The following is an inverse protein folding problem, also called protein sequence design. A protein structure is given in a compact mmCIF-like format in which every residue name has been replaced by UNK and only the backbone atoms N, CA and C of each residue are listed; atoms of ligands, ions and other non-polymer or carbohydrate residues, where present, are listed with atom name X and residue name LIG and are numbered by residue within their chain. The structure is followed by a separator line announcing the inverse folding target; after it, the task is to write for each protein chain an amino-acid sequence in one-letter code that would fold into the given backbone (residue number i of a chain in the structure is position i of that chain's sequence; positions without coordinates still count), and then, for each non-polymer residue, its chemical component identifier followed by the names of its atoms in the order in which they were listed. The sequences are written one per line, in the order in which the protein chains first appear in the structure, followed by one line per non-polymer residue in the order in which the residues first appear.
data_IF_555848773066
#
_entry.id   IF_555848773066
#
_cell.length_a   1.000
_cell.length_b   1.000
_cell.length_c   1.000
_cell.angle_alpha   90.00
_cell.angle_beta   90.00
_cell.angle_gamma   90.00
#
_symmetry.space_group_name_H-M   'P 1'
#
loop_
_entity.id
_entity.type
_entity.pdbx_description
1 polymer ?
#
# COMPACT_ATOMS: atom_id res chain seq x y z
N UNK A 1 0.84 8.43 1.73
CA UNK A 1 0.45 6.81 1.93
C UNK A 1 2.13 6.41 2.01
N UNK A 2 2.49 5.73 3.18
CA UNK A 2 3.65 4.95 3.47
C UNK A 2 2.87 3.51 3.53
N UNK A 3 3.37 2.61 2.82
CA UNK A 3 3.05 1.04 2.85
C UNK A 3 3.73 0.17 3.59
N UNK A 4 3.33 -0.09 4.69
CA UNK A 4 3.85 -1.62 5.38
C UNK A 4 3.12 -2.94 4.81
N UNK A 5 4.21 -3.50 4.67
CA UNK A 5 3.69 -4.57 3.62
C UNK A 5 3.60 -5.92 4.80
N UNK A 6 2.72 -6.80 4.17
CA UNK A 6 2.05 -7.47 5.04
C UNK A 6 3.50 -8.79 4.82
N UNK A 7 4.20 -9.00 6.61
CA UNK A 7 5.00 -10.25 6.72
C UNK A 7 4.08 -11.35 6.86
N UNK A 8 4.54 -12.56 6.55
CA UNK A 8 4.18 -14.05 7.11
C UNK A 8 5.47 -14.07 8.13
N UNK A 9 5.78 -13.29 9.19
CA UNK A 9 6.91 -14.13 10.17
C UNK A 9 6.04 -14.69 11.53
N UNK A 10 6.73 -16.04 11.06
CA UNK A 10 6.40 -17.10 12.44
C UNK A 10 6.62 -16.06 13.71
N UNK A 11 5.45 -15.38 14.54
CA UNK A 11 6.08 -15.25 15.60
C UNK A 11 6.92 -15.43 16.69
N UNK A 12 8.08 -15.28 16.95
CA UNK A 12 8.79 -14.76 18.51
C UNK A 12 8.52 -13.70 19.20
N UNK A 13 7.54 -13.74 20.21
CA UNK A 13 7.36 -12.98 20.77
C UNK A 13 8.05 -11.64 21.42
N UNK A 14 7.47 -10.61 21.39
CA UNK A 14 7.75 -9.53 21.83
C UNK A 14 8.57 -8.61 21.44
N UNK A 15 7.68 -7.73 20.93
CA UNK A 15 8.32 -5.94 20.88
C UNK A 15 7.67 -5.01 20.83
N UNK A 16 7.40 -3.92 21.59
CA UNK A 16 6.24 -2.70 21.45
C UNK A 16 6.86 -2.52 20.29
N UNK A 17 5.49 -1.82 19.60
CA UNK A 17 5.67 -1.06 18.57
C UNK A 17 6.74 0.55 18.91
N UNK A 18 8.20 0.72 18.39
CA UNK A 18 8.49 2.08 18.70
C UNK A 18 7.92 3.54 18.12
N UNK A 19 7.35 4.22 19.10
CA UNK A 19 6.83 5.48 18.54
C UNK A 19 7.62 6.43 17.56
N UNK A 20 6.91 6.20 16.53
CA UNK A 20 8.17 7.28 15.24
C UNK A 20 7.81 5.83 13.98
N UNK A 21 7.56 7.04 12.42
CA UNK A 21 8.11 6.46 11.24
C UNK A 21 9.51 6.93 11.34
N UNK A 22 9.89 5.85 11.31
CA UNK A 22 11.52 5.30 11.11
C UNK A 22 11.65 5.48 9.79
N UNK A 23 12.04 6.77 8.84
CA UNK A 23 12.97 6.43 7.88
C UNK A 23 14.59 6.65 8.27
N UNK A 24 15.13 6.10 9.18
CA UNK A 24 16.41 5.31 8.96
C UNK A 24 17.46 5.14 8.02
N UNK A 25 18.34 5.79 7.52
CA UNK A 25 19.46 5.57 6.97
C UNK A 25 20.30 5.36 7.57
N UNK A 26 21.72 4.16 8.04
CA UNK A 26 22.76 4.36 8.82
C UNK A 26 23.70 4.86 7.73
N UNK A 27 24.25 6.01 8.09
CA UNK A 27 26.09 6.35 7.91
C UNK A 27 26.91 5.07 7.27
N UNK A 28 26.67 5.25 5.82
CA UNK A 28 28.05 4.23 5.47
C UNK A 28 29.50 5.01 5.78
N UNK A 29 30.38 3.99 6.31
CA UNK A 29 31.77 4.56 6.03
C UNK A 29 32.49 3.69 5.28
N UNK A 30 33.19 3.86 4.13
CA UNK A 30 34.15 3.53 3.33
C UNK A 30 34.84 2.19 4.04
N UNK A 31 35.44 1.15 2.79
CA UNK A 31 35.36 -0.31 3.17
C UNK A 31 36.82 0.03 3.46
N UNK A 32 37.39 -0.42 5.10
CA UNK A 32 38.80 -0.81 5.24
C UNK A 32 38.73 -1.63 6.25
N UNK A 33 39.51 -3.04 5.96
CA UNK A 33 39.53 -4.53 6.51
C UNK A 33 40.13 -4.27 7.98
N UNK A 34 39.78 -4.98 8.85
CA UNK A 34 40.24 -5.54 10.04
C UNK A 34 39.19 -5.61 11.24
N UNK A 35 38.44 -6.76 11.41
CA UNK A 35 37.80 -7.11 12.51
C UNK A 35 38.49 -6.94 13.93
N UNK A 36 37.89 -6.33 14.95
CA UNK A 36 38.22 -6.30 16.22
C UNK A 36 36.98 -6.16 17.65
N UNK A 37 36.01 -6.94 17.37
CA UNK A 37 35.49 -7.21 18.26
C UNK A 37 35.16 -6.08 19.69
N UNK A 38 34.63 -4.97 19.56
CA UNK A 38 34.43 -4.04 20.82
C UNK A 38 32.70 -3.70 20.81
N UNK A 39 32.01 -4.22 21.80
CA UNK A 39 31.30 -4.54 22.48
C UNK A 39 29.71 -3.14 21.46
N UNK A 40 28.62 -3.62 21.65
CA UNK A 40 27.55 -2.37 21.53
C UNK A 40 27.20 -1.61 22.52
N UNK A 41 27.70 -0.13 22.86
CA UNK A 41 27.14 0.77 23.47
C UNK A 41 26.62 1.84 23.14
N UNK A 42 25.45 2.36 23.26
CA UNK A 42 25.07 3.34 23.22
C UNK A 42 24.66 4.18 21.61
N UNK A 43 23.48 3.42 20.99
CA UNK A 43 22.52 4.12 19.92
C UNK A 43 21.38 4.07 20.21
N UNK A 44 20.80 4.09 21.53
CA UNK A 44 19.32 3.86 21.48
C UNK A 44 18.14 4.82 22.58
N UNK A 45 18.85 6.08 22.33
CA UNK A 45 18.72 7.31 23.18
C UNK A 45 18.14 8.45 22.33
N UNK A 46 18.01 8.66 21.16
CA UNK A 46 18.16 9.96 20.30
C UNK A 46 16.66 10.59 19.94
N UNK A 47 15.71 9.38 19.95
CA UNK A 47 14.32 9.63 19.64
C UNK A 47 13.24 10.25 20.98
N UNK A 48 13.89 10.30 21.93
CA UNK A 48 12.64 10.82 23.18
C UNK A 48 12.29 11.94 23.96
N UNK A 49 12.97 13.24 22.60
CA UNK A 49 12.82 14.26 23.68
C UNK A 49 13.01 15.48 22.64
N UNK A 50 11.82 15.35 21.84
CA UNK A 50 12.06 16.26 20.34
C UNK A 50 10.47 16.53 20.79
N UNK A 51 10.42 17.85 20.87
CA UNK A 51 8.80 18.56 20.55
C UNK A 51 8.18 18.05 19.40
N UNK A 52 6.86 17.52 19.60
CA UNK A 52 5.66 16.80 18.29
C UNK A 52 6.13 17.78 16.89
N UNK A 53 6.41 19.46 17.36
CA UNK A 53 6.06 20.65 16.31
C UNK A 53 7.99 19.91 15.27
N UNK A 54 8.91 19.49 16.18
CA UNK A 54 9.97 20.26 15.86
C UNK A 54 10.17 19.61 14.79
N UNK A 55 10.52 20.26 13.23
CA UNK A 55 10.39 19.81 12.06
C UNK A 55 12.30 19.88 11.77
N UNK A 56 13.31 20.33 12.46
CA UNK A 56 14.64 20.13 12.29
C UNK A 56 15.64 18.56 12.10
N UNK A 57 14.76 17.32 12.13
CA UNK A 57 15.40 16.23 11.54
C UNK A 57 13.95 15.50 11.15
N UNK A 58 13.50 16.29 10.00
CA UNK A 58 12.30 15.24 9.14
C UNK A 58 13.19 14.51 8.17
N UNK A 59 14.46 14.98 7.72
CA UNK A 59 14.85 13.47 7.02
C UNK A 59 15.45 12.71 7.56
N UNK A 60 15.43 13.02 8.83
CA UNK A 60 15.58 11.32 9.35
C UNK A 60 14.24 10.79 10.13
N UNK A 61 13.76 11.53 10.57
CA UNK A 61 12.09 10.66 10.96
C UNK A 61 10.85 11.41 10.79
N UNK A 62 10.06 10.96 9.84
CA UNK A 62 9.18 11.78 9.52
C UNK A 62 7.80 11.88 10.49
N UNK A 63 7.46 12.95 10.94
CA UNK A 63 6.63 12.96 12.16
C UNK A 63 5.52 14.32 11.36
N UNK A 64 4.29 13.90 11.98
CA UNK A 64 2.92 14.46 11.35
C UNK A 64 3.16 16.53 11.37
N UNK A 65 4.33 16.68 12.03
CA UNK A 65 4.50 18.43 11.81
C UNK A 65 5.65 18.57 10.49
N UNK A 66 6.03 17.29 10.36
CA UNK A 66 7.09 17.29 9.08
C UNK A 66 6.15 17.37 7.49
N UNK A 67 5.11 16.34 7.81
CA UNK A 67 4.07 16.44 6.33
C UNK A 67 3.24 17.76 6.18
N UNK A 68 2.95 18.33 7.06
CA UNK A 68 2.24 19.44 7.20
C UNK A 68 3.17 21.04 6.85
N UNK A 69 4.31 20.49 7.12
CA UNK A 69 5.39 21.65 6.89
C UNK A 69 5.87 21.48 5.58
N UNK A 70 5.90 20.12 4.81
CA UNK A 70 6.51 20.01 3.12
C UNK A 70 5.24 20.07 3.06
N UNK A 71 4.22 19.96 2.85
CA UNK A 71 2.95 20.23 2.27
C UNK A 71 1.43 20.92 2.22
N UNK A 72 2.53 22.52 3.26
CA UNK A 72 1.81 23.31 3.85
C UNK A 72 0.44 23.16 4.17
N UNK A 73 0.13 21.97 4.27
CA UNK A 73 -0.74 21.47 5.03
C UNK A 73 -1.79 21.73 6.51
N UNK A 74 -2.80 22.74 6.41
CA UNK A 74 -3.20 23.61 7.60
C UNK A 74 -4.08 22.72 8.48
N UNK A 75 -3.74 23.07 9.95
CA UNK A 75 -4.59 22.61 10.62
C UNK A 75 -6.17 22.66 10.52
N UNK A 76 -6.34 21.47 10.65
CA UNK A 76 -7.92 21.39 10.32
C UNK A 76 -8.96 21.45 11.71
N UNK A 77 -10.09 22.67 11.41
CA UNK A 77 -10.85 22.75 12.68
C UNK A 77 -12.33 22.60 12.41
N UNK A 78 -12.65 21.74 11.23
CA UNK A 78 -13.93 21.55 10.21
C UNK A 78 -14.38 19.90 9.97
N UNK A 79 -15.37 19.51 10.38
CA UNK A 79 -15.58 18.27 9.86
C UNK A 79 -17.00 17.97 9.02
N UNK A 80 -17.35 17.27 9.10
CA UNK A 80 -18.82 16.99 8.10
C UNK A 80 -19.45 15.48 8.40
N UNK A 81 -20.49 15.37 8.50
CA UNK A 81 -20.99 14.19 9.14
C UNK A 81 -21.01 12.94 7.91
N UNK A 82 -21.30 13.91 6.80
CA UNK A 82 -21.36 12.98 5.13
C UNK A 82 -20.03 12.69 4.66
N UNK A 83 -19.07 13.16 5.58
CA UNK A 83 -17.46 12.71 5.13
C UNK A 83 -16.91 12.07 5.99
N UNK A 84 -15.85 11.31 5.34
CA UNK A 84 -15.02 10.42 6.52
C UNK A 84 -13.93 9.84 5.63
N UNK A 85 -12.48 9.74 5.95
CA UNK A 85 -11.57 8.78 5.25
C UNK A 85 -11.80 7.53 5.14
N UNK A 86 -12.12 7.20 4.15
CA UNK A 86 -11.71 5.44 4.12
C UNK A 86 -10.72 4.97 4.24
N UNK A 87 -10.16 3.80 4.96
CA UNK A 87 -9.16 3.58 5.10
C UNK A 87 -9.30 1.72 4.70
N UNK A 88 -8.64 1.21 3.77
CA UNK A 88 -9.35 -0.37 3.19
C UNK A 88 -8.06 -1.09 4.25
N UNK A 89 -8.08 -2.18 4.80
CA UNK A 89 -6.79 -2.77 5.88
C UNK A 89 -7.66 -4.18 5.34
N UNK A 90 -6.79 -5.17 5.23
CA UNK A 90 -6.59 -6.85 5.14
C UNK A 90 -5.77 -7.47 6.04
N UNK A 91 -5.91 -8.10 6.73
CA UNK A 91 -4.90 -8.92 7.33
C UNK A 91 -3.98 -8.48 8.68
N UNK A 92 -4.40 -7.04 8.65
CA UNK A 92 -2.89 -5.98 9.37
C UNK A 92 -4.55 -5.88 10.42
N UNK A 93 -4.00 -5.58 11.50
CA UNK A 93 -5.20 -5.19 12.24
C UNK A 93 -4.55 -3.97 13.67
N UNK A 94 -5.26 -2.22 13.86
CA UNK A 94 -4.76 -1.33 14.48
C UNK A 94 -4.68 -2.05 15.99
N UNK A 95 -4.26 -1.30 16.98
CA UNK A 95 -4.26 -1.45 18.32
C UNK A 95 -4.83 0.03 18.55
N UNK A 96 -5.75 -0.02 19.61
CA UNK A 96 -5.96 1.41 20.40
C UNK A 96 -5.44 2.09 21.04
N UNK A 97 -4.32 1.60 21.91
CA UNK A 97 -3.48 1.70 22.82
C UNK A 97 -2.01 2.43 22.17
N UNK A 98 -1.91 1.74 20.81
CA UNK A 98 -0.76 2.17 20.01
C UNK A 98 -1.04 3.56 19.38
N UNK A 99 -2.42 3.75 18.83
CA UNK A 99 -2.91 5.16 18.51
C UNK A 99 -3.02 5.88 19.71
N UNK A 100 -3.49 5.72 20.98
CA UNK A 100 -3.84 6.85 22.11
C UNK A 100 -1.67 7.11 22.70
N UNK A 101 -0.99 6.37 22.19
CA UNK A 101 0.16 6.63 22.25
C UNK A 101 1.18 7.29 21.53
N UNK A 102 0.57 7.32 20.08
CA UNK A 102 0.91 7.81 19.09
C UNK A 102 0.65 9.43 19.04
N UNK A 103 -1.11 9.34 19.16
CA UNK A 103 -1.46 10.67 19.19
C UNK A 103 -0.99 11.60 20.46
N UNK A 104 -0.72 10.89 21.58
CA UNK A 104 -0.02 11.86 23.11
C UNK A 104 1.31 12.25 22.51
N UNK A 105 2.03 11.57 21.71
CA UNK A 105 3.56 11.91 21.70
C UNK A 105 3.28 13.00 20.58
N UNK A 106 2.61 12.98 19.51
CA UNK A 106 3.08 13.62 18.23
C UNK A 106 1.50 14.45 17.95
N UNK A 107 0.78 14.67 18.71
CA UNK A 107 -0.48 15.46 18.38
C UNK A 107 -0.67 16.12 19.83
N UNK A 108 -1.27 17.33 19.96
CA UNK A 108 -2.25 18.03 21.01
C UNK A 108 -3.23 18.04 21.46
N UNK A 109 -4.14 18.01 19.93
CA UNK A 109 -5.53 18.21 19.59
C UNK A 109 -6.46 16.92 19.07
N UNK A 110 -5.53 15.38 19.08
CA UNK A 110 -6.21 14.32 18.97
C UNK A 110 -6.50 13.60 20.24
N UNK A 111 -8.08 13.61 20.67
CA UNK A 111 -7.90 12.89 22.21
C UNK A 111 -7.71 11.20 21.77
N UNK A 112 -7.19 11.23 23.26
CA UNK A 112 -7.02 9.34 23.23
C UNK A 112 -9.01 9.10 23.11
N UNK A 113 -8.72 8.01 22.69
CA UNK A 113 -9.64 7.42 22.24
C UNK A 113 -10.26 7.27 20.88
N UNK A 114 -9.81 8.20 20.17
CA UNK A 114 -10.10 8.43 18.87
C UNK A 114 -9.88 7.63 17.89
N UNK A 115 -10.59 7.17 16.92
CA UNK A 115 -10.74 5.93 16.33
C UNK A 115 -11.71 6.04 15.09
N UNK A 116 -11.14 5.24 14.04
CA UNK A 116 -11.82 5.13 13.24
C UNK A 116 -13.49 3.71 13.48
N UNK A 117 -14.38 4.28 12.53
CA UNK A 117 -15.71 3.57 12.53
C UNK A 117 -15.47 2.32 11.76
N UNK A 118 -15.97 1.30 12.23
CA UNK A 118 -15.44 0.12 11.21
C UNK A 118 -16.71 -0.47 10.47
N UNK A 119 -16.50 -0.85 9.48
CA UNK A 119 -17.44 -1.46 8.57
C UNK A 119 -17.09 -3.16 8.34
N UNK A 120 -16.94 -3.72 9.58
CA UNK A 120 -16.88 -5.38 9.03
C UNK A 120 -17.04 -5.98 7.78
N UNK A 121 -16.22 -6.39 7.28
CA UNK A 121 -16.51 -7.18 6.03
C UNK A 121 -16.30 -8.42 6.17
N UNK A 122 -16.95 -9.78 5.85
CA UNK A 122 -16.97 -11.17 6.01
C UNK A 122 -16.32 -11.83 7.09
N UNK A 123 -16.21 -11.04 8.20
CA UNK A 123 -15.26 -11.39 9.68
C UNK A 123 -14.19 -10.56 9.77
N UNK A 124 -13.85 -9.62 8.85
CA UNK A 124 -12.84 -8.50 9.61
C UNK A 124 -13.49 -8.11 11.09
N UNK A 125 -12.37 -8.08 11.38
CA UNK A 125 -12.82 -7.22 13.14
C UNK A 125 -11.38 -6.13 13.29
N UNK A 126 -11.49 -4.76 14.01
CA UNK A 126 -10.48 -4.33 14.47
C UNK A 126 -11.16 -3.43 15.79
N UNK A 127 -10.44 -2.61 16.72
CA UNK A 127 -9.02 -2.99 16.79
C UNK A 127 -8.87 -4.80 17.09
N UNK A 128 -7.13 -4.59 17.22
CA UNK A 128 -6.65 -6.13 18.31
C UNK A 128 -6.15 -5.63 19.09
N UNK A 129 -5.57 -6.30 19.84
CA UNK A 129 -4.89 -6.22 21.30
C UNK A 129 -3.34 -5.96 20.40
N UNK A 130 -2.51 -4.89 20.90
CA UNK A 130 -1.26 -4.95 20.44
C UNK A 130 -0.33 -5.80 20.19
N UNK A 131 -0.39 -6.96 20.81
CA UNK A 131 0.27 -8.53 20.28
C UNK A 131 -0.19 -8.99 19.62
N UNK A 132 -1.38 -8.75 18.70
CA UNK A 132 -1.90 -9.25 17.03
C UNK A 132 -2.09 -7.69 16.27
N UNK A 133 -1.78 -6.61 16.71
CA UNK A 133 -1.77 -5.61 15.78
C UNK A 133 0.02 -5.56 15.35
N UNK A 134 -0.19 -5.09 13.72
CA UNK A 134 0.61 -5.10 13.09
C UNK A 134 0.78 -3.42 12.69
N UNK A 135 2.04 -3.38 11.99
CA UNK A 135 2.71 -2.00 11.72
C UNK A 135 1.81 -1.27 10.36
N UNK A 136 0.90 -1.59 9.36
CA UNK A 136 0.47 -1.42 8.52
C UNK A 136 -0.62 -0.61 9.20
N UNK A 137 -1.82 -0.97 9.58
CA UNK A 137 -2.98 -0.55 9.56
C UNK A 137 -2.80 0.42 10.81
N UNK A 138 -1.84 0.23 11.42
CA UNK A 138 -1.90 1.41 12.69
C UNK A 138 -0.86 2.78 11.90
N UNK A 139 0.14 2.15 10.76
CA UNK A 139 1.08 3.41 10.11
C UNK A 139 -0.51 4.22 9.52
N UNK A 140 -0.78 3.39 8.52
CA UNK A 140 -2.17 4.03 7.90
C UNK A 140 -2.97 4.97 8.59
N UNK A 141 -3.40 4.76 10.07
CA UNK A 141 -4.44 5.60 11.14
C UNK A 141 -3.54 6.91 11.05
N UNK A 142 -2.04 6.27 11.81
CA UNK A 142 -1.50 7.68 12.44
C UNK A 142 -0.88 8.27 11.44
N UNK A 143 -0.75 8.07 10.06
CA UNK A 143 -0.35 9.14 9.30
C UNK A 143 -1.72 10.01 8.80
N UNK A 144 -2.87 9.10 8.26
CA UNK A 144 -4.27 9.88 8.45
C UNK A 144 -4.56 11.19 9.28
N UNK A 145 -4.73 10.47 10.11
CA UNK A 145 -5.86 11.02 11.68
C UNK A 145 -4.96 12.08 11.77
N UNK A 146 -3.53 12.58 12.04
CA UNK A 146 -2.93 13.91 12.27
C UNK A 146 -3.18 15.18 11.26
N UNK A 147 -3.73 14.49 9.84
CA UNK A 147 -3.77 15.29 8.57
C UNK A 147 -5.38 16.11 8.66
N UNK A 148 -6.37 14.66 9.06
CA UNK A 148 -7.73 15.63 8.81
C UNK A 148 -8.39 15.71 9.75
N UNK A 149 -8.05 15.16 11.13
CA UNK A 149 -8.76 15.81 12.41
C UNK A 149 -9.49 17.28 12.53
N UNK A 150 -10.56 17.46 12.79
CA UNK A 150 -11.23 16.62 13.31
C UNK A 150 -12.24 15.72 12.62
N UNK A 151 -12.27 15.73 11.51
CA UNK A 151 -12.96 14.82 10.64
C UNK A 151 -12.02 13.59 10.83
N UNK A 152 -13.41 12.50 11.40
CA UNK A 152 -12.61 11.16 11.22
C UNK A 152 -12.51 10.33 10.38
N UNK A 153 -12.28 9.13 10.74
CA UNK A 153 -11.88 7.77 9.61
C UNK A 153 -12.82 6.80 9.74
N UNK A 154 -13.55 5.75 8.24
CA UNK A 154 -13.76 4.62 8.47
C UNK A 154 -13.30 3.49 7.96
N UNK A 155 -12.90 2.84 8.54
CA UNK A 155 -11.96 1.71 8.23
C UNK A 155 -12.77 0.32 7.64
N UNK A 156 -12.52 0.05 6.63
CA UNK A 156 -13.28 -1.34 5.80
C UNK A 156 -12.32 -2.37 5.94
N UNK A 157 -12.16 -3.40 7.50
CA UNK A 157 -11.76 -4.39 7.47
C UNK A 157 -12.37 -5.59 6.46
N UNK A 158 -11.49 -6.26 6.02
CA UNK A 158 -12.10 -7.56 5.25
C UNK A 158 -11.76 -8.74 5.59
N UNK A 159 -12.11 -9.37 5.47
CA UNK A 159 -11.98 -11.09 6.26
C UNK A 159 -11.84 -12.07 7.20
N UNK A 160 -12.24 -12.59 7.48
CA UNK A 160 -12.05 -13.33 8.63
C UNK A 160 -10.30 -13.87 9.34
N UNK A 161 -9.48 -14.03 10.19
CA UNK A 161 -8.32 -14.05 10.43
C UNK A 161 -7.26 -15.50 10.08
N UNK A 162 -8.18 -16.14 9.41
CA UNK A 162 -7.95 -17.62 8.53
C UNK A 162 -7.75 -17.35 7.23
N UNK A 163 -8.91 -16.48 6.72
CA UNK A 163 -8.64 -16.34 5.26
C UNK A 163 -7.81 -15.05 5.19
N UNK A 164 -7.87 -14.43 5.98
CA UNK A 164 -6.02 -13.41 5.75
C UNK A 164 -5.08 -13.87 5.74
N UNK A 165 -4.86 -14.98 6.12
CA UNK A 165 -3.86 -15.52 6.39
C UNK A 165 -3.17 -16.31 5.05
N UNK A 166 -4.47 -17.19 4.98
CA UNK A 166 -4.40 -18.45 4.00
C UNK A 166 -5.95 -18.39 3.21
N UNK A 167 -5.72 -17.30 2.83
CA UNK A 167 -7.17 -17.07 1.47
C UNK A 167 -6.80 -17.53 0.32
N UNK A 168 -7.56 -17.53 -0.71
CA UNK A 168 -7.60 -17.44 -2.03
C UNK A 168 -6.64 -16.40 -2.92
N UNK A 169 -6.53 -15.56 -2.21
CA UNK A 169 -5.47 -14.49 -2.51
C UNK A 169 -5.83 -13.19 -3.74
N UNK A 170 -7.42 -13.42 -3.89
CA UNK A 170 -8.22 -12.83 -4.66
C UNK A 170 -7.48 -11.38 -4.43
N UNK A 171 -7.92 -10.56 -3.20
CA UNK A 171 -7.40 -9.24 -2.70
C UNK A 171 -8.84 -8.24 -3.50
N UNK A 172 -9.41 -8.00 -2.54
CA UNK A 172 -10.35 -6.55 -2.54
C UNK A 172 -11.50 -7.35 -3.39
N UNK A 173 -11.58 -8.54 -3.64
CA UNK A 173 -13.17 -8.95 -4.03
C UNK A 173 -14.04 -8.85 -2.68
N UNK A 174 -13.77 -9.53 -1.34
CA UNK A 174 -15.00 -9.41 -0.45
C UNK A 174 -14.80 -7.47 -0.11
N UNK A 175 -14.24 -6.94 -0.56
CA UNK A 175 -14.52 -5.53 -0.04
C UNK A 175 -15.40 -5.29 -1.05
N UNK A 176 -15.15 -5.23 -2.26
CA UNK A 176 -15.69 -4.78 -3.78
C UNK A 176 -17.08 -5.12 -3.69
N UNK A 177 -17.29 -6.38 -3.01
CA UNK A 177 -18.90 -7.36 -2.65
C UNK A 177 -19.54 -6.20 -1.70
N UNK A 178 -18.94 -6.23 -0.59
CA UNK A 178 -19.08 -4.89 0.21
C UNK A 178 -19.87 -3.78 -0.16
N UNK A 179 -19.04 -2.95 -0.62
CA UNK A 179 -19.27 -1.93 -1.44
C UNK A 179 -20.19 -1.47 -2.58
N UNK A 180 -20.17 -2.71 -3.39
CA UNK A 180 -21.51 -2.74 -4.24
C UNK A 180 -22.35 -3.97 -4.65
N UNK A 181 -23.12 -3.94 -3.49
CA UNK A 181 -23.49 -5.41 -3.61
C UNK A 181 -24.12 -6.14 -5.46
N UNK A 182 -23.88 -5.02 -6.36
CA UNK A 182 -24.27 -5.72 -7.81
C UNK A 182 -22.98 -6.45 -8.25
N UNK A 183 -21.88 -6.28 -7.29
CA UNK A 183 -20.64 -7.02 -8.25
C UNK A 183 -20.59 -8.37 -7.66
N UNK A 184 -21.34 -8.83 -6.53
CA UNK A 184 -21.09 -10.43 -5.88
C UNK A 184 -21.83 -11.01 -6.95
N UNK A 185 -22.65 -10.63 -8.30
CA UNK A 185 -23.07 -11.22 -9.49
C UNK A 185 -22.64 -10.79 -10.70
N UNK A 186 -21.61 -9.92 -11.11
CA UNK A 186 -21.26 -9.27 -12.28
C UNK A 186 -20.37 -9.98 -12.92
N UNK A 187 -21.18 -10.41 -14.61
CA UNK A 187 -20.49 -11.46 -14.85
C UNK A 187 -20.03 -10.39 -16.36
N UNK A 188 -18.70 -10.74 -16.35
CA UNK A 188 -17.77 -9.85 -17.21
C UNK A 188 -15.91 -10.82 -17.39
N UNK A 189 -15.78 -11.24 -18.56
CA UNK A 189 -14.61 -11.43 -18.90
C UNK A 189 -14.23 -13.18 -18.51
N UNK A 190 -15.61 -13.76 -18.88
CA UNK A 190 -15.55 -15.24 -18.76
C UNK A 190 -15.94 -15.55 -16.82
N UNK A 191 -15.45 -14.83 -16.01
CA UNK A 191 -16.22 -14.84 -14.34
C UNK A 191 -17.96 -14.32 -14.36
N UNK A 192 -18.08 -14.92 -13.28
CA UNK A 192 -19.63 -14.71 -12.96
C UNK A 192 -19.67 -14.73 -11.26
N UNK A 193 -19.84 -13.56 -11.00
CA UNK A 193 -19.67 -13.00 -9.67
C UNK A 193 -18.12 -13.87 -9.06
N UNK A 194 -17.65 -14.62 -8.21
CA UNK A 194 -16.79 -14.93 -6.98
C UNK A 194 -15.92 -16.36 -7.94
N UNK A 195 -14.75 -15.93 -8.41
CA UNK A 195 -14.09 -17.18 -9.02
C UNK A 195 -13.64 -18.08 -7.76
N UNK A 196 -13.86 -19.36 -7.99
CA UNK A 196 -13.51 -20.20 -6.99
C UNK A 196 -11.94 -20.88 -6.72
N UNK A 197 -11.36 -20.33 -7.78
CA UNK A 197 -9.69 -19.86 -7.48
C UNK A 197 -9.13 -19.37 -6.31
N UNK A 198 -10.01 -17.80 -6.26
CA UNK A 198 -9.25 -17.24 -5.97
C UNK A 198 -9.67 -15.98 -4.82
N UNK A 199 -11.58 -16.27 -5.08
CA UNK A 199 -12.06 -15.68 -4.35
C UNK A 199 -12.49 -16.80 -2.81
N UNK A 200 -12.44 -16.07 -1.64
CA UNK A 200 -12.98 -17.21 -0.53
C UNK A 200 -14.24 -17.38 -0.12
N UNK A 201 -14.27 -18.60 0.48
CA UNK A 201 -15.99 -19.18 0.50
C UNK A 201 -16.40 -19.07 2.14
N UNK A 202 -17.85 -18.25 2.27
CA UNK A 202 -18.09 -17.97 3.12
C UNK A 202 -19.35 -19.19 3.50
N UNK A 203 -20.14 -19.47 4.41
CA UNK A 203 -19.13 -19.12 5.56
C UNK A 203 -17.84 -19.97 5.71
N UNK A 204 -17.13 -19.57 7.07
CA UNK A 204 -15.76 -20.27 6.75
C UNK A 204 -15.83 -21.46 7.50
N UNK A 205 -15.49 -22.75 6.73
CA UNK A 205 -15.67 -24.02 7.88
C UNK A 205 -14.53 -24.74 8.33
N UNK A 206 -13.15 -23.84 7.72
CA UNK A 206 -11.68 -24.76 8.12
C UNK A 206 -11.44 -24.27 9.25
N UNK A 207 -12.11 -23.55 10.30
CA UNK A 207 -11.90 -23.61 11.78
C UNK A 207 -13.54 -23.04 12.79
N UNK A 208 -13.70 -23.61 14.01
CA UNK A 208 -14.84 -23.39 14.42
C UNK A 208 -14.71 -21.75 14.62
N UNK A 209 -13.67 -21.46 14.59
CA UNK A 209 -13.72 -19.58 15.19
C UNK A 209 -13.43 -18.59 13.64
N UNK A 210 -13.76 -19.47 12.14
CA UNK A 210 -13.84 -19.05 10.97
C UNK A 210 -15.19 -17.91 11.06
N UNK A 211 -15.81 -17.09 10.14
CA UNK A 211 -16.63 -16.58 10.03
C UNK A 211 -17.82 -17.59 8.93
N UNK A 212 -19.18 -17.74 10.34
CA UNK A 212 -19.85 -18.37 9.64
C UNK A 212 -20.80 -17.63 9.21
N UNK A 213 -20.78 -16.23 8.74
CA UNK A 213 -21.68 -15.71 8.29
C UNK A 213 -21.94 -16.27 6.47
N UNK A 214 -22.96 -15.71 6.12
CA UNK A 214 -22.78 -15.20 4.27
C UNK A 214 -21.86 -14.55 3.88
N UNK A 215 -21.29 -14.67 2.59
CA UNK A 215 -20.50 -13.50 1.79
C UNK A 215 -21.42 -12.09 1.85
N UNK A 216 -20.81 -10.68 1.69
CA UNK A 216 -21.60 -10.14 2.50
C UNK A 216 -21.39 -9.18 1.10
N UNK A 217 -22.43 -8.91 0.78
CA UNK A 217 -23.09 -8.03 -0.54
C UNK A 217 -23.68 -6.96 -0.73
N UNK A 218 -23.51 -5.35 -0.70
CA UNK A 218 -23.59 -4.08 -0.53
C UNK A 218 -24.14 -3.97 0.93
N UNK A 219 -23.55 -4.27 1.63
CA UNK A 219 -23.13 -3.89 3.23
C UNK A 219 -22.84 -2.50 3.37
N UNK A 220 -22.24 -1.81 2.56
CA UNK A 220 -21.81 -0.32 3.03
C UNK A 220 -21.47 -0.10 1.71
N UNK A 221 -21.70 1.42 1.85
CA UNK A 221 -21.21 2.38 1.05
C UNK A 221 -19.81 2.88 1.13
N UNK A 222 -19.40 3.29 -0.24
CA UNK A 222 -17.45 4.01 0.28
C UNK A 222 -17.83 4.96 0.74
N UNK A 223 -16.97 5.68 0.65
CA UNK A 223 -16.44 7.47 1.34
C UNK A 223 -16.35 7.98 0.27
N UNK A 224 -16.44 8.97 0.26
CA UNK A 224 -15.98 9.81 -0.45
C UNK A 224 -14.28 9.92 -1.36
N UNK A 225 -13.65 9.58 -0.28
CA UNK A 225 -11.94 8.96 -0.43
C UNK A 225 -11.46 8.01 0.28
N UNK A 226 -11.08 7.14 -0.59
CA UNK A 226 -10.78 6.01 0.02
C UNK A 226 -8.99 5.44 0.00
N UNK A 227 -7.94 5.19 1.27
CA UNK A 227 -6.67 5.44 0.96
C UNK A 227 -6.92 3.50 0.98
N UNK A 228 -5.90 3.04 0.20
CA UNK A 228 -5.54 1.50 -0.33
C UNK A 228 -4.08 1.69 -0.39
N UNK A 229 -3.63 1.35 0.66
CA UNK A 229 -1.88 0.68 1.49
C UNK A 229 -1.93 -0.83 0.88
N UNK A 230 -2.25 -1.82 -0.34
CA UNK A 230 -2.28 -2.89 -0.72
C UNK A 230 -2.23 -3.16 -2.20
N UNK A 231 -1.05 -4.06 -2.21
CA UNK A 231 -0.97 -4.40 -3.68
C UNK A 231 -0.25 -5.82 -3.83
N UNK A 232 -0.95 -5.87 -5.32
CA UNK A 232 0.10 -7.61 -5.61
C UNK A 232 0.40 -7.28 -6.99
N UNK A 233 1.75 -7.80 -7.62
CA UNK A 233 2.00 -8.09 -8.86
C UNK A 233 0.79 -7.99 -9.71
N UNK A 234 0.81 -7.79 -10.64
CA UNK A 234 -0.03 -7.97 -11.85
C UNK A 234 -0.12 -9.66 -12.70
N UNK A 235 1.18 -10.42 -12.02
CA UNK A 235 0.80 -11.44 -13.18
C UNK A 235 0.82 -12.51 -11.59
N UNK A 236 0.17 -12.29 -10.60
CA UNK A 236 -0.55 -12.87 -9.19
C UNK A 236 -1.82 -13.15 -9.52
N UNK A 237 -2.50 -12.62 -10.20
CA UNK A 237 -3.90 -12.45 -10.24
C UNK A 237 -4.11 -13.07 -12.03
N UNK A 238 -5.28 -13.38 -12.15
CA UNK A 238 -5.46 -13.73 -13.38
C UNK A 238 -5.82 -12.73 -14.12
N UNK A 239 -5.27 -12.68 -15.59
CA UNK A 239 -5.85 -11.31 -16.46
C UNK A 239 -6.87 -10.93 -16.37
N UNK A 240 -8.24 -11.93 -16.55
CA UNK A 240 -9.33 -11.64 -16.65
C UNK A 240 -10.55 -11.38 -15.11
N UNK A 241 -9.69 -11.51 -14.28
CA UNK A 241 -9.96 -10.62 -12.87
C UNK A 241 -9.64 -9.55 -12.30
N UNK A 242 -8.58 -9.51 -13.03
CA UNK A 242 -8.37 -7.87 -12.74
C UNK A 242 -9.30 -6.83 -13.50
N UNK A 243 -9.35 -6.67 -15.01
CA UNK A 243 -10.55 -5.77 -15.23
C UNK A 243 -11.55 -6.12 -14.92
N UNK A 244 -12.51 -7.56 -14.58
CA UNK A 244 -13.62 -7.55 -13.57
C UNK A 244 -13.69 -6.43 -12.58
N UNK A 245 -12.56 -6.73 -11.72
CA UNK A 245 -12.35 -5.53 -10.51
C UNK A 245 -12.10 -3.94 -10.75
N UNK A 246 -11.38 -4.08 -12.25
CA UNK A 246 -11.02 -2.30 -12.88
C UNK A 246 -12.81 -1.51 -13.28
N UNK A 247 -13.41 -2.79 -13.70
CA UNK A 247 -14.74 -1.51 -13.69
C UNK A 247 -15.51 -1.68 -12.49
N UNK A 248 -15.59 -2.41 -11.43
CA UNK A 248 -15.93 -1.65 -10.11
C UNK A 248 -15.29 -0.47 -9.96
N UNK A 249 -14.00 -0.37 -9.73
CA UNK A 249 -13.41 0.85 -9.50
C UNK A 249 -13.81 1.82 -10.11
N UNK A 250 -13.94 1.34 -11.87
CA UNK A 250 -14.83 2.83 -12.52
C UNK A 250 -16.26 2.79 -11.97
N UNK A 251 -16.91 2.13 -11.44
CA UNK A 251 -18.24 2.11 -11.30
C UNK A 251 -18.13 3.28 -10.01
N UNK A 252 -16.91 2.51 -9.29
CA UNK A 252 -16.97 3.87 -8.09
C UNK A 252 -16.54 5.15 -8.00
N UNK A 253 -15.74 5.20 -9.16
CA UNK A 253 -15.49 6.35 -9.44
C UNK A 253 -16.32 7.09 -10.33
N UNK A 254 -17.31 6.83 -11.35
CA UNK A 254 -18.44 7.11 -11.83
C UNK A 254 -19.53 7.74 -10.73
N UNK A 255 -19.61 7.41 -9.19
CA UNK A 255 -20.45 7.70 -8.54
C UNK A 255 -19.54 8.84 -7.66
N UNK A 256 -18.08 9.44 -8.24
CA UNK A 256 -17.74 10.21 -7.33
C UNK A 256 -16.82 10.01 -6.00
N UNK A 257 -16.36 8.47 -5.79
CA UNK A 257 -15.27 8.37 -5.24
C UNK A 257 -13.82 8.55 -5.17
N UNK A 258 -13.05 9.01 -4.67
CA UNK A 258 -11.18 9.02 -5.12
C UNK A 258 -10.76 7.90 -4.40
N UNK A 259 -10.17 6.72 -5.27
CA UNK A 259 -9.09 5.76 -4.95
C UNK A 259 -8.22 6.00 -5.13
N UNK A 260 -7.51 5.95 -3.89
CA UNK A 260 -5.90 6.40 -3.84
C UNK A 260 -5.27 5.22 -3.54
N UNK A 261 -3.98 4.26 -4.26
CA UNK A 261 -3.36 3.33 -4.08
C UNK A 261 -2.12 3.76 -4.35
N UNK A 262 -1.45 2.82 -2.56
CA UNK A 262 0.30 3.08 -2.83
C UNK A 262 1.01 2.25 -3.99
N UNK A 263 1.38 3.15 -5.14
CA UNK A 263 2.40 2.49 -6.00
C UNK A 263 3.54 1.24 -5.72
N UNK A 264 3.99 0.96 -4.70
CA UNK A 264 4.68 0.15 -3.85
C UNK A 264 6.13 0.47 -3.65
N UNK A 265 6.92 -0.59 -3.13
CA UNK A 265 8.10 -0.49 -2.23
C UNK A 265 9.44 -0.85 -2.79
N UNK A 266 8.82 -1.76 -3.74
CA UNK A 266 10.28 -2.54 -4.49
C UNK A 266 10.81 -1.94 -5.97
N UNK A 267 10.21 -1.02 -5.91
CA UNK A 267 10.51 -0.11 -7.88
C UNK A 267 10.25 -0.39 -8.50
N UNK A 268 10.67 -1.31 -9.79
CA UNK A 268 10.44 -1.45 -10.54
C UNK A 268 9.71 -3.07 -10.20
N UNK A 269 10.76 -3.44 -9.19
CA UNK A 269 10.41 -5.37 -9.21
C UNK A 269 8.95 -5.28 -8.15
N UNK A 270 8.63 -6.52 -7.81
CA UNK A 270 8.01 -6.23 -6.59
C UNK A 270 8.56 -7.21 -5.67
N UNK A 271 7.98 -7.37 -4.24
CA UNK A 271 8.71 -8.13 -3.16
C UNK A 271 9.87 -9.42 -3.64
N UNK A 272 11.13 -9.29 -3.28
CA UNK A 272 11.91 -10.69 -3.12
C UNK A 272 10.92 -11.94 -2.98
N UNK A 273 11.30 -13.31 -3.66
CA UNK A 273 10.26 -14.25 -4.12
C UNK A 273 8.69 -14.30 -4.76
N UNK A 274 8.72 -12.51 -5.23
CA UNK A 274 7.13 -12.29 -6.01
C UNK A 274 7.36 -12.50 -7.17
N UNK A 275 7.32 -13.00 -8.43
CA UNK A 275 7.14 -14.37 -7.63
C UNK A 275 8.54 -15.19 -8.07
N UNK A 276 9.73 -14.43 -8.15
CA UNK A 276 11.27 -14.79 -8.54
C UNK A 276 12.39 -14.08 -7.61
N UNK A 277 13.04 -14.66 -7.37
CA UNK A 277 13.96 -14.07 -6.24
C UNK A 277 14.12 -12.32 -5.63
N UNK A 278 14.61 -11.68 -7.04
CA UNK A 278 14.53 -10.25 -6.98
C UNK A 278 12.93 -9.41 -7.56
N UNK A 279 12.27 -10.26 -7.41
CA UNK A 279 10.56 -9.80 -8.09
C UNK A 279 10.45 -9.30 -9.07
N UNK A 280 11.32 -9.34 -9.76
CA UNK A 280 11.33 -8.97 -11.49
C UNK A 280 10.95 -9.94 -12.32
N UNK A 281 10.12 -10.12 -13.34
CA UNK A 281 9.73 -10.86 -14.66
C UNK A 281 10.52 -11.56 -15.17
N UNK A 282 10.25 -12.67 -15.88
CA UNK A 282 10.70 -13.57 -16.30
C UNK A 282 11.78 -14.46 -16.20
N UNK A 283 12.22 -15.61 -16.95
CA UNK A 283 12.90 -16.80 -16.59
C UNK A 283 14.24 -16.20 -16.16
N UNK A 284 14.93 -14.79 -16.46
CA UNK A 284 16.10 -14.22 -16.44
C UNK A 284 16.06 -13.26 -15.16
N UNK A 285 14.83 -13.00 -14.78
CA UNK A 285 14.40 -11.76 -13.83
C UNK A 285 15.00 -10.36 -14.12
N UNK A 286 14.52 -10.27 -15.79
CA UNK A 286 14.75 -8.93 -16.18
C UNK A 286 13.93 -7.82 -16.28
N UNK A 287 12.83 -8.63 -16.82
CA UNK A 287 11.45 -7.70 -16.71
C UNK A 287 10.77 -6.72 -15.59
N UNK A 288 10.43 -5.40 -15.68
CA UNK A 288 9.95 -5.21 -14.60
C UNK A 288 8.59 -5.61 -14.31
N UNK A 289 8.23 -5.51 -13.05
CA UNK A 289 7.01 -6.51 -12.40
C UNK A 289 5.87 -5.09 -11.82
N UNK A 290 4.87 -4.51 -12.71
CA UNK A 290 3.85 -3.49 -12.85
C UNK A 290 2.73 -4.70 -11.38
N UNK A 291 2.34 -3.51 -10.71
CA UNK A 291 1.20 -4.05 -9.61
C UNK A 291 -0.02 -3.55 -9.66
N UNK A 292 -0.52 -4.56 -9.02
CA UNK A 292 -2.21 -4.28 -9.00
C UNK A 292 -2.38 -3.50 -7.81
N UNK A 293 -3.66 -2.38 -7.36
CA UNK A 293 -4.53 -2.12 -8.07
C UNK A 293 -3.45 -0.87 -9.29
N UNK A 294 -2.41 0.00 -8.78
CA UNK A 294 -1.95 0.72 -9.50
C UNK A 294 -2.05 0.91 -10.94
N UNK A 295 -2.31 -0.49 -11.63
CA UNK A 295 -2.21 -0.58 -12.83
C UNK A 295 -4.04 -0.47 -13.82
N UNK A 296 -4.75 0.21 -12.43
CA UNK A 296 -6.06 0.45 -13.09
C UNK A 296 -5.84 1.81 -13.70
N UNK A 297 -6.63 2.40 -14.81
CA UNK A 297 -6.88 3.85 -15.15
C UNK A 297 -8.13 4.51 -14.30
N UNK A 298 -8.62 3.85 -13.20
CA UNK A 298 -9.54 4.12 -12.79
C UNK A 298 -8.93 4.63 -11.12
N UNK A 299 -7.76 4.73 -10.67
CA UNK A 299 -7.51 4.66 -10.01
C UNK A 299 -6.17 6.02 -9.48
N UNK A 300 -5.97 6.61 -8.23
CA UNK A 300 -4.69 7.19 -8.53
C UNK A 300 -4.04 6.62 -7.67
N UNK A 301 -2.60 6.14 -8.38
CA UNK A 301 -1.52 5.65 -8.01
C UNK A 301 -0.35 6.76 -7.42
N UNK A 302 -0.49 6.53 -5.89
CA UNK A 302 0.65 7.50 -4.96
C UNK A 302 1.99 6.75 -4.81
N UNK A 303 3.19 7.72 -5.68
CA UNK A 303 4.49 7.10 -4.97
C UNK A 303 5.08 7.53 -3.83
N UNK A 304 6.73 7.76 -3.77
CA UNK A 304 7.08 7.80 -2.38
C UNK A 304 8.51 8.55 -2.83
N UNK A 305 8.15 9.96 -2.14
CA UNK A 305 9.40 10.73 -1.55
C UNK A 305 10.03 10.88 -0.53
N UNK A 306 11.35 11.12 -0.56
CA UNK A 306 11.91 11.14 0.35
C UNK A 306 12.95 13.22 0.69
N UNK A 307 12.81 13.41 1.66
CA UNK A 307 13.90 14.34 2.02
C UNK A 307 15.64 14.05 2.14
N UNK A 308 16.38 14.13 1.26
CA UNK A 308 17.89 13.79 0.98
C UNK A 308 18.19 14.03 2.70
N UNK A 309 19.19 13.37 2.91
CA UNK A 309 19.93 13.56 4.53
C UNK A 309 20.09 14.45 4.68
N UNK A 310 19.94 15.34 5.79
CA UNK A 310 20.23 16.46 6.37
C UNK A 310 19.46 17.65 5.71
N UNK A 311 18.77 17.61 4.54
CA UNK A 311 17.45 18.34 4.25
C UNK A 311 16.62 18.73 5.01
N UNK A 312 15.72 20.03 4.77
CA UNK A 312 14.83 21.01 5.81
C UNK A 312 13.76 20.40 4.90
N UNK A 313 12.90 20.76 5.67
CA UNK A 313 11.01 20.58 4.78
C UNK A 313 10.86 21.97 4.10
N UNK A 314 12.38 22.82 3.82
CA UNK A 314 12.17 23.57 2.56
C UNK A 314 12.57 23.10 1.39
N UNK A 315 13.21 22.08 1.78
CA UNK A 315 14.66 21.69 0.34
C UNK A 315 13.92 20.96 -0.76
N UNK A 316 13.81 20.61 -1.95
CA UNK A 316 13.34 19.81 -3.24
C UNK A 316 12.94 18.13 -2.26
N UNK A 317 12.49 17.46 -2.60
CA UNK A 317 12.47 15.90 -2.47
C UNK A 317 13.01 15.62 -3.82
N UNK A 318 13.45 14.13 -3.25
CA UNK A 318 13.93 12.90 -4.00
C UNK A 318 12.96 12.18 -4.33
N UNK A 319 13.27 11.04 -5.24
CA UNK A 319 12.57 10.09 -5.04
C UNK A 319 13.21 8.52 -4.44
N UNK A 320 12.06 8.13 -3.64
CA UNK A 320 12.76 7.63 -2.38
C UNK A 320 13.42 6.43 -3.14
N UNK A 321 14.79 6.55 -1.96
CA UNK A 321 15.40 5.32 -2.06
C UNK A 321 16.06 5.05 -1.09
N UNK A 322 15.95 3.92 -0.28
CA UNK A 322 16.60 3.73 1.38
C UNK A 322 16.66 2.64 1.10
N UNK A 323 18.41 2.43 1.44
CA UNK A 323 18.70 1.16 1.23
C UNK A 323 18.61 0.54 2.77
N UNK A 324 18.76 -0.56 3.47
CA UNK A 324 18.49 -1.38 4.95
C UNK A 324 18.00 -0.73 5.67
N UNK A 325 16.57 -0.05 5.68
CA UNK A 325 15.91 0.67 6.71
C UNK A 325 15.29 -0.11 7.90
N UNK A 326 15.09 -1.35 7.57
CA UNK A 326 14.52 -2.46 8.58
C UNK A 326 16.12 -3.61 9.04
N UNK A 327 16.59 -3.03 8.95
CA UNK A 327 17.92 -4.16 9.17
C UNK A 327 18.16 -5.50 8.69
N UNK A 328 16.90 -5.11 7.22
CA UNK A 328 17.13 -6.65 6.33
C UNK A 328 18.05 -5.84 5.06
N UNK A 329 18.35 -6.62 4.25
CA UNK A 329 18.86 -6.57 2.93
C UNK A 329 17.85 -5.86 1.67
N UNK A 330 16.40 -5.75 2.29
CA UNK A 330 15.94 -5.22 1.68
C UNK A 330 15.90 -3.49 1.65
N UNK A 331 15.96 -3.05 0.21
CA UNK A 331 15.92 -1.68 -0.16
C UNK A 331 14.65 -1.03 -0.18
N UNK A 332 14.35 -0.19 0.45
CA UNK A 332 12.53 0.79 -0.01
C UNK A 332 12.88 1.39 -0.91
N UNK A 333 12.27 1.39 -2.27
CA UNK A 333 12.17 2.33 -3.52
C UNK A 333 10.82 2.68 -3.69
N UNK A 334 10.55 3.94 -4.22
CA UNK A 334 9.07 4.18 -4.49
C UNK A 334 8.77 3.29 -5.87
N UNK A 335 7.81 2.30 -5.91
CA UNK A 335 7.08 1.69 -6.87
C UNK A 335 6.70 2.45 -8.10
N UNK A 336 6.92 2.26 -9.19
CA UNK A 336 6.28 2.75 -10.48
C UNK A 336 7.07 1.79 -11.91
N UNK A 337 6.19 2.27 -12.98
CA UNK A 337 6.49 1.37 -13.97
C UNK A 337 5.62 1.42 -15.11
N UNK A 338 5.27 0.10 -16.17
CA UNK A 338 4.17 0.78 -16.79
C UNK A 338 3.81 -0.98 -16.81
N UNK A 339 2.18 -0.73 -16.84
CA UNK A 339 1.50 -2.15 -16.77
C UNK A 339 1.04 -2.65 -18.02
N UNK A 340 1.45 -4.07 -17.83
CA UNK A 340 1.53 -5.31 -18.63
C UNK A 340 -0.01 -5.70 -19.58
N UNK A 341 -1.05 -5.40 -18.27
CA UNK A 341 -2.31 -5.64 -18.92
C UNK A 341 -3.34 -4.11 -19.90
N UNK A 342 -2.93 -3.10 -19.28
CA UNK A 342 -3.72 -2.04 -19.77
C UNK A 342 -2.94 -0.63 -20.09
N UNK A 343 -3.48 -0.68 -20.84
CA UNK A 343 -2.95 0.51 -22.20
C UNK A 343 -2.92 1.87 -21.81
N UNK A 344 -1.85 2.56 -21.99
CA UNK A 344 -2.02 4.53 -21.89
C UNK A 344 -3.02 4.91 -22.22
N UNK A 345 -3.42 5.58 -21.02
CA UNK A 345 -5.01 5.87 -21.24
C UNK A 345 -4.74 6.90 -21.87
N UNK A 346 -6.08 7.76 -22.44
CA UNK A 346 -6.14 9.00 -23.32
C UNK A 346 -5.48 10.26 -22.57
N UNK A 347 -5.99 10.80 -21.21
CA UNK A 347 -5.34 11.26 -20.18
C UNK A 347 -4.16 11.40 -19.87
N UNK A 348 -3.04 10.35 -20.39
CA UNK A 348 -1.70 10.21 -19.66
C UNK A 348 -0.92 10.39 -20.97
N UNK A 349 -1.46 10.30 -22.03
CA UNK A 349 -0.93 10.00 -23.41
C UNK A 349 0.26 10.98 -23.45
N UNK A 350 -0.17 12.29 -23.27
CA UNK A 350 0.94 13.65 -23.42
C UNK A 350 2.16 13.40 -22.35
N UNK A 351 1.84 12.67 -20.90
CA UNK A 351 2.19 12.94 -20.07
C UNK A 351 3.64 11.90 -20.47
N UNK A 352 3.04 10.82 -20.79
CA UNK A 352 4.12 9.64 -21.48
C UNK A 352 4.95 9.86 -22.61
N UNK A 353 4.36 10.55 -23.30
CA UNK A 353 4.67 11.27 -24.82
C UNK A 353 6.29 11.69 -24.56
N UNK A 354 5.82 12.71 -23.47
CA UNK A 354 7.09 13.75 -22.97
C UNK A 354 7.83 13.16 -22.05
N UNK A 355 7.98 12.19 -21.43
CA UNK A 355 8.63 11.18 -20.72
C UNK A 355 9.23 10.55 -21.80
N UNK A 356 9.02 9.90 -22.12
CA UNK A 356 9.82 9.54 -23.65
C UNK A 356 10.59 10.13 -24.21
N UNK A 357 10.48 11.18 -24.43
CA UNK A 357 11.09 12.19 -25.30
C UNK A 357 12.00 13.02 -24.56
N UNK A 358 11.99 13.04 -23.20
CA UNK A 358 12.96 13.53 -22.33
C UNK A 358 13.77 13.02 -21.24
N UNK A 359 13.04 12.13 -21.39
CA UNK A 359 13.95 10.91 -20.02
C UNK A 359 13.82 9.40 -20.21
N UNK A 360 13.56 9.19 -21.94
CA UNK A 360 13.52 8.13 -22.26
C UNK A 360 14.75 7.01 -21.19
N UNK A 361 14.49 5.94 -20.25
CA UNK A 361 15.26 5.61 -19.83
C UNK A 361 16.41 4.25 -20.55
N UNK A 362 16.29 4.25 -22.25
CA UNK A 362 17.51 3.67 -22.81
C UNK A 362 17.35 1.71 -22.63
N UNK A 363 16.03 1.66 -22.10
CA UNK A 363 16.31 0.46 -21.67
C UNK A 363 15.60 -0.35 -23.29
N UNK A 364 15.54 -1.87 -23.24
CA UNK A 364 14.88 -2.28 -24.34
C UNK A 364 13.41 -2.55 -23.54
N UNK A 365 12.32 -2.39 -24.36
CA UNK A 365 11.16 -2.34 -24.03
C UNK A 365 10.17 -3.25 -24.73
N UNK A 366 9.38 -3.74 -24.61
CA UNK A 366 8.28 -4.09 -25.68
C UNK A 366 6.85 -3.68 -25.99
N UNK A 367 6.04 -4.13 -26.55
CA UNK A 367 4.88 -2.99 -26.93
C UNK A 367 3.65 -4.69 -27.15
N UNK A 368 3.59 -5.31 -26.32
CA UNK A 368 2.62 -6.03 -26.28
C UNK A 368 1.87 -5.79 -25.18
N UNK A 369 0.60 -6.06 -24.77
CA UNK A 369 -0.73 -5.81 -23.62
C UNK A 369 -1.29 -7.73 -23.71
N UNK A 370 -1.35 -7.85 -22.43
CA UNK A 370 -1.93 -9.40 -21.81
C UNK A 370 -3.32 -9.27 -22.68
N UNK A 371 -4.04 -10.66 -22.97
CA UNK A 371 -5.46 -10.45 -23.33
C UNK A 371 -5.90 -10.58 -22.07
N UNK A 372 -6.73 -9.86 -21.74
CA UNK A 372 -7.76 -9.99 -20.60
C UNK A 372 -8.43 -11.20 -21.00
N UNK A 373 -8.62 -11.80 -21.64
CA UNK A 373 -9.78 -12.99 -21.57
C UNK A 373 -8.80 -14.94 -21.44
N UNK A 374 -7.44 -14.25 -21.51
CA UNK A 374 -6.70 -15.77 -21.50
C UNK A 374 -5.49 -15.16 -20.65
N UNK A 375 -5.60 -16.00 -20.09
CA UNK A 375 -3.90 -16.16 -18.67
C UNK A 375 -2.91 -15.92 -19.78
N UNK A 376 -2.25 -15.44 -20.62
CA UNK A 376 -1.02 -16.16 -21.96
C UNK A 376 -0.03 -14.89 -21.00
N UNK A 377 0.82 -15.37 -20.34
CA UNK A 377 2.33 -14.19 -20.13
C UNK A 377 3.31 -14.51 -20.93
N UNK A 378 3.30 -15.02 -21.99
CA UNK A 378 3.93 -14.86 -23.27
C UNK A 378 4.50 -13.57 -23.76
N UNK A 379 3.70 -12.74 -24.11
CA UNK A 379 4.15 -11.37 -24.25
C UNK A 379 5.12 -10.58 -23.35
N UNK A 380 5.40 -11.01 -22.48
CA UNK A 380 6.28 -10.34 -20.79
C UNK A 380 7.11 -10.83 -21.46
N UNK A 381 8.36 -9.83 -21.52
CA UNK A 381 9.44 -9.69 -21.94
C UNK A 381 10.06 -10.01 -23.38
N UNK A 382 9.27 -10.19 -24.13
CA UNK A 382 9.15 -10.46 -25.77
C UNK A 382 10.22 -9.38 -26.58
N UNK A 383 10.77 -10.23 -27.34
CA UNK A 383 12.03 -9.63 -27.68
C UNK A 383 13.10 -9.37 -26.74
N UNK A 384 13.09 -9.84 -25.65
CA UNK A 384 13.99 -9.43 -24.23
C UNK A 384 13.71 -7.60 -23.93
N UNK A 385 12.49 -7.35 -24.11
CA UNK A 385 12.01 -6.06 -23.85
C UNK A 385 12.22 -5.91 -21.90
N UNK A 386 12.19 -5.01 -21.68
CA UNK A 386 12.13 -5.45 -19.67
C UNK A 386 11.34 -4.48 -19.28
N UNK A 387 10.39 -3.54 -19.95
CA UNK A 387 9.14 -2.49 -19.60
C UNK A 387 8.23 -2.88 -21.08
N UNK A 388 7.08 -2.69 -20.60
CA UNK A 388 5.88 -2.31 -21.81
C UNK A 388 5.77 -0.36 -22.03
N UNK A 389 6.10 -0.37 -23.28
CA UNK A 389 6.14 0.51 -23.67
C UNK A 389 4.85 1.25 -23.72
N UNK A 390 3.78 0.29 -24.13
CA UNK A 390 2.26 0.70 -24.42
C UNK A 390 1.45 0.72 -23.05
N UNK A 391 1.90 0.32 -22.16
CA UNK A 391 1.41 0.12 -21.05
C UNK A 391 0.97 1.90 -19.83
N UNK A 392 -0.61 1.59 -19.24
CA UNK A 392 -0.25 2.51 -18.64
C UNK A 392 0.72 3.13 -17.58
N UNK A 393 1.25 4.19 -17.14
CA UNK A 393 2.53 4.71 -16.84
C UNK A 393 1.80 4.30 -14.99
N UNK A 394 2.79 4.09 -13.83
CA UNK A 394 2.41 4.37 -12.78
C UNK A 394 3.21 5.38 -11.86
N UNK A 395 3.15 6.30 -11.33
CA UNK A 395 4.37 7.47 -11.00
C UNK A 395 4.73 6.22 -10.04
N UNK A 396 6.81 6.66 -10.06
CA UNK A 396 7.54 6.39 -9.03
C UNK A 396 7.66 7.76 -8.16
#
# INVERSE_FOLDING_TARGET
MLHAQYYEYRQTAGNHSTPGVILAAPKTPQLNTKFRQRGFSSAQKAGADRAANDTSACSDNVIPACIKALYRIPDNTLNHSSNSLGIYETGDYYAQEDLNLFFANYTSTIPNGTHPTLVSIDGGFAPAEPKFADGESDLDLQVAYPLIHPQGGTLYQTDDKIYTISGAGGLFNNFLNAVDGSYCSYDAFGEKGNDDNFDDVYPDTRSPDGYQGKVQCGISTLTNVISISYSKSEVDLPFYYQPRQCNEFMKLALQGHTILVASGDAGVASRPWDPFPDGCLAENNTVFNPNFPGNFPYTTTVGGTMMSPGASVSDPEVAAYLPHQDGTDHTYTSGGGFSDIFSIPSYQSASISDYFAKHDPGLKSFSSLHNATHNDSSPIGANGGIYNRIGRGMPE
#
